data_IF_363518132538
#
_entry.id   IF_363518132538
#
_cell.length_a   1.000
_cell.length_b   1.000
_cell.length_c   1.000
_cell.angle_alpha   90.00
_cell.angle_beta   90.00
_cell.angle_gamma   90.00
#
_symmetry.space_group_name_H-M   'P 1'
#
loop_
_entity.id
_entity.type
_entity.pdbx_description
1 polymer ?
#
# COMPACT_ATOMS: atom_id res chain seq x y z
N UNK A 1 -47.72 -11.01 -7.21
CA UNK A 1 -45.97 -10.48 -7.72
C UNK A 1 -45.79 -9.41 -7.07
N UNK A 2 -45.98 -8.30 -6.47
CA UNK A 2 -45.00 -7.13 -5.93
C UNK A 2 -44.84 -7.56 -4.51
N UNK A 3 -44.79 -8.52 -3.44
CA UNK A 3 -44.46 -9.24 -2.66
C UNK A 3 -42.85 -9.87 -2.63
N UNK A 4 -42.76 -10.71 -3.94
CA UNK A 4 -41.55 -11.08 -4.42
C UNK A 4 -40.26 -10.10 -4.65
N UNK A 5 -40.71 -9.49 -5.15
CA UNK A 5 -39.64 -8.02 -5.61
C UNK A 5 -39.14 -7.97 -4.27
N UNK A 6 -39.66 -7.44 -3.48
CA UNK A 6 -39.39 -6.52 -2.29
C UNK A 6 -38.44 -7.48 -1.58
N UNK A 7 -38.77 -8.74 -1.40
CA UNK A 7 -37.58 -9.90 -0.75
C UNK A 7 -36.41 -9.98 -1.82
N UNK A 8 -36.20 -10.11 -3.14
CA UNK A 8 -35.39 -10.38 -4.20
C UNK A 8 -34.57 -8.54 -4.14
N UNK A 9 -35.06 -7.70 -3.91
CA UNK A 9 -34.30 -6.57 -3.59
C UNK A 9 -33.44 -6.18 -2.40
N UNK A 10 -34.18 -6.80 -0.71
CA UNK A 10 -33.81 -7.04 0.17
C UNK A 10 -32.63 -7.84 0.12
N UNK A 11 -32.77 -9.05 -0.57
CA UNK A 11 -30.93 -10.11 -0.90
C UNK A 11 -30.49 -9.91 -1.63
N UNK A 12 -30.35 -8.27 -2.74
CA UNK A 12 -29.28 -8.02 -3.34
C UNK A 12 -28.61 -6.87 -2.68
N UNK A 13 -29.17 -6.01 -1.51
CA UNK A 13 -28.59 -5.09 -0.93
C UNK A 13 -28.14 -5.32 0.04
N UNK A 14 -28.78 -7.10 0.95
CA UNK A 14 -27.43 -7.73 1.76
C UNK A 14 -26.35 -8.43 1.29
N UNK A 15 -26.18 -8.81 -0.41
CA UNK A 15 -25.35 -9.19 -1.00
C UNK A 15 -24.61 -8.23 -1.12
N UNK A 16 -24.86 -6.94 -1.54
CA UNK A 16 -24.14 -5.54 -1.79
C UNK A 16 -23.24 -5.30 -0.37
N UNK A 17 -24.02 -5.40 0.91
CA UNK A 17 -23.48 -5.26 2.22
C UNK A 17 -22.45 -6.42 2.20
N UNK A 18 -22.51 -7.11 1.83
CA UNK A 18 -21.83 -8.56 2.19
C UNK A 18 -20.10 -8.58 1.20
N UNK A 19 -20.89 -7.86 0.15
CA UNK A 19 -19.39 -7.28 -0.46
C UNK A 19 -18.71 -6.50 -0.78
N UNK A 20 -18.56 -5.48 0.85
CA UNK A 20 -18.14 -4.82 1.17
C UNK A 20 -16.93 -5.49 1.77
N UNK A 21 -16.06 -5.96 0.87
CA UNK A 21 -14.95 -6.63 1.41
C UNK A 21 -14.20 -6.03 2.13
N UNK A 22 -14.18 -6.35 3.06
CA UNK A 22 -12.86 -5.70 3.98
C UNK A 22 -11.54 -5.49 3.50
N UNK A 23 -11.45 -4.39 3.35
CA UNK A 23 -10.08 -4.30 2.79
C UNK A 23 -8.75 -4.63 3.97
N UNK A 24 -8.39 -5.98 4.01
CA UNK A 24 -7.84 -6.62 4.97
C UNK A 24 -6.65 -6.19 4.02
N UNK A 25 -5.81 -5.35 4.57
CA UNK A 25 -4.55 -4.67 4.14
C UNK A 25 -3.51 -5.78 4.50
N UNK A 26 -2.71 -6.10 3.14
CA UNK A 26 -1.35 -7.09 2.51
C UNK A 26 -0.12 -6.54 4.14
N UNK A 27 0.08 -5.29 3.54
CA UNK A 27 1.03 -5.00 3.97
C UNK A 27 0.92 -3.20 4.59
N UNK A 28 1.29 -3.02 5.73
CA UNK A 28 1.49 -1.38 6.54
C UNK A 28 2.77 -1.10 6.42
N UNK A 29 3.11 -0.17 5.76
CA UNK A 29 4.38 0.80 6.21
C UNK A 29 4.61 2.02 7.11
N UNK A 30 5.33 1.80 8.06
CA UNK A 30 5.78 2.84 9.11
C UNK A 30 7.29 3.52 8.88
N UNK A 31 7.30 4.96 8.70
CA UNK A 31 8.81 5.35 8.92
C UNK A 31 9.43 4.92 10.64
N UNK A 32 10.30 4.84 10.47
CA UNK A 32 11.27 4.29 11.57
C UNK A 32 11.49 4.84 13.04
N UNK A 33 10.79 6.33 12.79
CA UNK A 33 10.32 7.06 13.70
C UNK A 33 9.10 8.07 13.72
N UNK A 34 8.35 7.50 12.89
CA UNK A 34 7.17 8.29 12.18
C UNK A 34 6.26 9.47 13.00
N UNK A 35 6.91 10.13 14.16
CA UNK A 35 6.68 11.31 14.49
C UNK A 35 7.54 12.41 14.18
N UNK A 36 8.81 11.89 13.64
CA UNK A 36 9.88 12.33 13.01
C UNK A 36 9.49 14.06 12.37
N UNK A 37 8.59 13.53 11.39
CA UNK A 37 8.57 13.85 9.76
C UNK A 37 7.45 15.19 10.80
N UNK A 38 6.75 15.32 11.66
CA UNK A 38 5.47 15.94 12.79
C UNK A 38 6.95 16.95 13.84
N UNK A 39 8.27 16.69 13.68
CA UNK A 39 9.56 17.35 14.66
C UNK A 39 10.81 17.49 13.93
N UNK A 40 10.62 17.18 12.61
CA UNK A 40 11.76 17.35 12.03
C UNK A 40 11.49 18.16 11.21
N UNK A 41 12.90 19.22 11.49
CA UNK A 41 12.94 20.63 10.68
C UNK A 41 13.16 20.22 9.26
N UNK A 42 12.43 20.58 7.94
CA UNK A 42 13.13 20.49 7.26
C UNK A 42 14.45 20.96 6.32
N UNK A 43 15.44 21.39 7.12
CA UNK A 43 16.67 21.64 7.10
C UNK A 43 17.75 20.39 7.83
N UNK A 44 17.32 19.76 8.30
CA UNK A 44 17.47 17.93 9.02
C UNK A 44 16.93 17.58 8.41
N UNK A 45 16.39 17.44 6.66
CA UNK A 45 16.01 16.45 5.79
C UNK A 45 16.85 15.56 5.38
N UNK A 46 16.86 14.35 5.24
CA UNK A 46 18.18 13.59 4.77
C UNK A 46 17.03 13.09 3.59
N UNK A 47 17.74 12.59 2.27
CA UNK A 47 17.03 12.56 1.42
C UNK A 47 16.42 10.74 1.62
N UNK A 48 17.59 9.78 2.03
CA UNK A 48 17.44 8.73 2.35
C UNK A 48 16.48 8.55 4.19
N UNK A 49 15.77 7.96 4.13
CA UNK A 49 15.04 7.18 5.53
C UNK A 49 14.97 5.97 5.29
N UNK A 50 14.61 5.27 6.33
CA UNK A 50 14.54 4.03 7.11
C UNK A 50 12.98 3.68 7.16
N UNK A 51 12.01 2.75 6.47
CA UNK A 51 10.48 2.59 6.43
C UNK A 51 10.87 1.14 6.94
N UNK A 52 9.64 0.88 7.96
CA UNK A 52 9.40 -0.14 8.60
C UNK A 52 8.10 -1.13 7.49
N UNK A 53 8.41 -2.47 7.16
CA UNK A 53 6.91 -2.64 6.96
C UNK A 53 6.33 -3.86 7.81
N UNK A 54 5.14 -4.05 7.77
CA UNK A 54 4.36 -5.53 8.65
C UNK A 54 3.42 -5.75 7.80
N UNK A 55 3.57 -7.23 7.46
CA UNK A 55 2.93 -7.98 6.76
C UNK A 55 1.69 -8.48 7.83
N UNK A 56 0.57 -8.69 7.17
CA UNK A 56 -0.60 -8.99 7.75
C UNK A 56 -0.82 -10.93 8.08
N UNK A 57 -0.55 -11.19 9.71
CA UNK A 57 -0.46 -12.60 8.97
C UNK A 57 -1.42 -13.16 8.10
N UNK A 58 -2.39 -12.90 8.18
CA UNK A 58 -3.57 -13.80 7.11
C UNK A 58 -3.10 -13.73 5.75
N UNK A 59 -1.73 -12.89 5.54
CA UNK A 59 -1.32 -12.84 4.21
C UNK A 59 0.29 -13.62 4.09
N UNK A 60 0.66 -14.15 5.62
CA UNK A 60 2.52 -14.35 5.66
C UNK A 60 3.08 -15.14 4.51
N UNK A 61 2.12 -15.61 3.47
CA UNK A 61 2.83 -16.44 2.08
C UNK A 61 3.24 -15.42 1.21
N UNK A 62 2.82 -13.87 1.03
CA UNK A 62 3.32 -13.12 0.74
C UNK A 62 4.73 -12.41 0.51
N UNK A 63 5.16 -12.99 2.24
CA UNK A 63 6.11 -12.42 2.90
C UNK A 63 7.55 -13.55 2.49
N UNK A 64 7.04 -14.46 1.82
CA UNK A 64 8.35 -15.56 1.18
C UNK A 64 9.42 -15.52 0.51
N UNK A 65 10.67 -14.55 0.86
CA UNK A 65 11.47 -13.94 -0.42
C UNK A 65 10.65 -13.23 -1.39
N UNK A 66 9.76 -12.77 -1.56
CA UNK A 66 9.06 -11.98 -2.91
C UNK A 66 9.61 -10.52 -2.95
N UNK A 67 9.90 -10.49 -4.26
CA UNK A 67 10.14 -8.97 -4.49
C UNK A 67 9.14 -7.77 -4.44
N UNK A 68 8.95 -6.41 -4.30
CA UNK A 68 7.79 -5.75 -4.75
C UNK A 68 8.43 -4.38 -4.74
N UNK A 69 7.41 -3.81 -5.80
CA UNK A 69 8.04 -2.03 -5.56
C UNK A 69 6.52 -1.44 -5.61
N UNK A 70 6.81 -0.26 -4.47
CA UNK A 70 5.31 0.46 -4.55
C UNK A 70 5.19 1.67 -5.98
N UNK A 71 3.97 1.94 -6.52
CA UNK A 71 4.12 2.70 -7.32
C UNK A 71 3.12 4.31 -6.96
N UNK A 72 3.70 5.20 -6.68
CA UNK A 72 2.58 6.38 -6.59
C UNK A 72 2.10 7.35 -7.51
N UNK A 73 0.61 6.84 -7.21
CA UNK A 73 -0.11 7.48 -8.32
C UNK A 73 -1.48 8.52 -7.90
N UNK A 74 -1.50 9.64 -8.85
CA UNK A 74 -1.91 10.78 -8.08
C UNK A 74 -3.61 10.56 -8.06
N UNK A 75 -4.77 10.59 -5.95
CA UNK A 75 -5.23 10.49 -6.27
C UNK A 75 -6.28 11.77 -5.86
N UNK A 76 -7.46 11.37 -6.02
CA UNK A 76 -8.44 12.86 -5.86
C UNK A 76 -8.22 13.00 -4.59
N UNK A 77 -7.84 12.66 -3.86
CA UNK A 77 -8.09 13.22 -2.31
C UNK A 77 -6.55 13.57 -1.84
N UNK A 78 -5.34 12.72 -2.27
CA UNK A 78 -3.78 12.81 -2.10
C UNK A 78 -3.59 11.77 -2.76
N UNK A 79 -1.65 11.59 -3.10
CA UNK A 79 -1.14 10.51 -3.80
C UNK A 79 -1.55 8.70 -3.55
N UNK A 80 -2.26 8.14 -3.90
CA UNK A 80 -2.34 6.60 -3.33
C UNK A 80 -0.94 5.75 -3.55
N UNK A 81 -0.58 4.91 -2.56
CA UNK A 81 0.47 4.06 -2.84
C UNK A 81 -0.04 3.14 -3.18
N UNK A 82 0.37 2.05 -4.18
CA UNK A 82 0.08 0.91 -4.39
C UNK A 82 1.11 -0.33 -4.35
N UNK A 83 0.87 -1.29 -3.80
CA UNK A 83 2.41 -2.23 -3.82
C UNK A 83 2.18 -3.09 -5.15
N UNK A 84 3.03 -3.51 -5.73
CA UNK A 84 2.92 -4.54 -6.61
C UNK A 84 4.16 -5.68 -6.61
N UNK A 85 3.97 -7.28 -6.67
CA UNK A 85 4.66 -7.52 -6.80
C UNK A 85 5.80 -7.61 -7.88
N UNK A 86 7.27 -7.60 -7.94
CA UNK A 86 7.88 -8.00 -9.02
C UNK A 86 8.74 -9.33 -9.26
N UNK A 87 8.64 -9.41 -10.63
CA UNK A 87 9.68 -10.59 -11.20
C UNK A 87 10.63 -10.37 -11.47
N UNK A 88 12.24 -10.96 -10.98
CA UNK A 88 13.60 -10.24 -11.69
C UNK A 88 13.25 -11.14 -12.89
N UNK A 89 13.66 -10.38 -14.34
CA UNK A 89 14.19 -11.12 -14.93
C UNK A 89 15.38 -10.71 -15.83
N UNK A 90 15.75 -11.55 -17.06
CA UNK A 90 17.13 -11.30 -17.82
C UNK A 90 17.77 -9.68 -17.82
N UNK A 91 16.58 -9.10 -18.28
CA UNK A 91 16.63 -7.92 -18.75
C UNK A 91 15.77 -6.33 -17.92
N UNK A 92 15.77 -7.21 -16.40
CA UNK A 92 15.26 -6.26 -15.20
C UNK A 92 14.40 -6.51 -14.62
N UNK A 93 13.44 -6.11 -14.68
CA UNK A 93 12.11 -6.55 -13.97
C UNK A 93 10.73 -6.35 -14.32
N UNK A 94 10.06 -7.28 -13.81
CA UNK A 94 8.55 -7.08 -14.60
C UNK A 94 7.15 -8.00 -13.34
N UNK A 95 6.11 -7.05 -13.14
CA UNK A 95 5.14 -6.69 -12.77
C UNK A 95 4.41 -8.04 -12.74
N UNK A 96 4.21 -8.85 -11.73
CA UNK A 96 2.78 -10.24 -11.42
C UNK A 96 1.76 -9.67 -11.49
N UNK A 97 1.31 -10.59 -12.25
CA UNK A 97 -0.31 -10.32 -12.52
C UNK A 97 -1.01 -8.50 -13.01
N UNK A 98 -0.16 -8.16 -14.02
CA UNK A 98 -0.56 -6.67 -14.62
C UNK A 98 -1.00 -6.89 -15.84
N UNK A 99 -2.13 -6.61 -16.09
CA UNK A 99 -2.30 -5.77 -17.93
C UNK A 99 -1.19 -5.73 -18.16
N UNK A 100 -0.32 -5.35 -17.80
CA UNK A 100 0.93 -4.76 -19.13
C UNK A 100 2.11 -6.31 -18.40
N UNK A 101 1.33 -7.13 -18.77
CA UNK A 101 2.97 -8.31 -18.71
C UNK A 101 3.77 -8.60 -19.55
N UNK A 102 3.85 -7.83 -21.07
CA UNK A 102 4.43 -7.76 -22.17
C UNK A 102 5.66 -6.80 -22.00
N UNK A 103 5.87 -5.91 -21.01
CA UNK A 103 6.83 -5.05 -20.55
C UNK A 103 8.12 -5.63 -19.48
N UNK A 104 9.08 -5.52 -19.55
CA UNK A 104 10.13 -5.87 -19.23
C UNK A 104 10.72 -4.54 -18.55
N UNK A 105 11.06 -4.33 -17.97
CA UNK A 105 11.72 -2.90 -17.41
C UNK A 105 12.95 -2.95 -16.52
N UNK A 106 14.29 -2.27 -17.49
CA UNK A 106 15.64 -2.29 -17.06
C UNK A 106 15.94 -2.55 -15.14
N UNK A 107 15.22 -0.90 -14.79
CA UNK A 107 15.31 -1.33 -13.15
C UNK A 107 13.62 -1.15 -12.95
N UNK A 108 13.43 -0.75 -11.92
CA UNK A 108 11.81 -0.57 -10.77
C UNK A 108 12.30 0.99 -10.78
N UNK A 109 13.22 1.96 -10.48
CA UNK A 109 13.08 3.29 -11.33
C UNK A 109 12.78 3.47 -12.50
N UNK A 110 12.73 3.08 -13.74
CA UNK A 110 12.48 3.29 -15.35
C UNK A 110 10.95 2.98 -14.84
N UNK A 111 9.90 2.47 -14.30
CA UNK A 111 8.60 2.53 -13.95
C UNK A 111 8.37 4.10 -14.47
N UNK A 112 9.09 5.01 -14.36
CA UNK A 112 8.80 6.29 -14.22
C UNK A 112 9.13 6.84 -12.65
N UNK A 113 9.21 7.82 -12.42
CA UNK A 113 9.12 8.89 -11.08
C UNK A 113 8.21 8.59 -10.19
N UNK A 114 7.42 7.78 -10.88
CA UNK A 114 5.55 7.16 -10.00
C UNK A 114 5.95 5.51 -9.13
N UNK A 115 7.50 4.91 -9.51
CA UNK A 115 7.42 3.85 -8.97
C UNK A 115 8.80 4.21 -8.09
N UNK A 116 9.20 3.26 -6.80
CA UNK A 116 9.85 3.05 -5.67
C UNK A 116 10.69 1.95 -5.55
N UNK A 117 11.92 2.41 -5.63
CA UNK A 117 13.01 0.84 -5.30
C UNK A 117 12.15 -0.56 -4.90
N UNK A 118 12.75 -1.19 -5.77
CA UNK A 118 12.34 -2.79 -5.23
C UNK A 118 13.15 -2.96 -3.74
N UNK A 119 11.74 -3.35 -3.25
CA UNK A 119 12.62 -4.16 -1.48
C UNK A 119 12.14 -5.63 -1.65
N UNK A 120 12.29 -6.46 -1.20
CA UNK A 120 12.18 -7.83 -1.15
C UNK A 120 11.76 -8.33 0.77
N UNK A 121 10.48 -8.82 0.84
CA UNK A 121 10.08 -8.78 2.21
C UNK A 121 11.22 -10.56 2.60
N UNK A 122 11.53 -10.29 3.28
CA UNK A 122 12.29 -11.49 4.18
C UNK A 122 11.55 -12.24 5.43
N UNK A 123 10.20 -11.60 6.01
CA UNK A 123 9.65 -11.97 6.54
C UNK A 123 8.01 -11.48 6.79
N UNK A 124 7.19 -11.44 8.23
CA UNK A 124 6.05 -10.61 8.64
C UNK A 124 6.40 -9.02 8.91
N UNK A 125 7.68 -8.65 9.55
CA UNK A 125 8.41 -7.42 9.32
C UNK A 125 9.98 -7.18 9.11
N UNK A 126 9.60 -6.11 8.69
CA UNK A 126 11.37 -5.83 8.74
C UNK A 126 11.38 -4.14 8.07
N UNK A 127 12.62 -3.65 7.55
CA UNK A 127 12.64 -2.33 7.19
C UNK A 127 13.29 -2.34 5.88
N UNK A 128 13.00 -1.00 5.02
CA UNK A 128 13.65 -1.15 3.65
C UNK A 128 13.94 0.59 3.87
N UNK A 129 14.81 0.82 3.00
CA UNK A 129 15.82 2.54 3.05
C UNK A 129 15.06 2.91 1.53
N UNK A 130 14.75 4.54 2.06
CA UNK A 130 14.05 5.09 0.54
C UNK A 130 14.33 6.19 0.79
N UNK A 131 15.33 6.84 -0.51
CA UNK A 131 15.31 7.84 -1.05
C UNK A 131 14.22 8.42 -1.56
N UNK A 132 13.92 10.07 -0.72
CA UNK A 132 13.19 10.88 -0.86
C UNK A 132 13.91 12.09 -1.67
N UNK A 133 13.37 12.64 -3.14
CA UNK A 133 13.91 13.50 -3.49
C UNK A 133 14.07 15.36 -2.99
N UNK A 134 13.18 14.89 -2.42
CA UNK A 134 12.24 16.46 -1.36
C UNK A 134 11.71 16.38 -0.15
N UNK A 135 11.62 16.82 0.59
CA UNK A 135 10.46 16.94 1.58
C UNK A 135 9.29 16.18 1.93
N UNK A 136 8.85 17.58 0.74
CA UNK A 136 7.41 17.61 -0.15
C UNK A 136 6.86 15.93 0.15
N UNK A 137 7.54 15.00 -0.68
CA UNK A 137 7.67 14.01 -1.26
C UNK A 137 7.38 13.23 -0.04
N UNK A 138 8.31 13.38 1.02
CA UNK A 138 8.25 13.12 2.31
C UNK A 138 6.70 13.26 3.29
N UNK A 139 6.39 14.13 2.84
CA UNK A 139 5.33 14.61 3.54
C UNK A 139 4.28 13.97 3.25
N UNK A 140 3.55 13.70 1.93
CA UNK A 140 2.86 13.07 0.56
C UNK A 140 2.79 11.49 1.24
N UNK A 141 4.09 11.13 1.76
CA UNK A 141 4.03 9.91 2.02
C UNK A 141 3.54 9.26 3.21
N UNK A 142 4.28 10.11 4.38
CA UNK A 142 3.58 9.80 5.79
C UNK A 142 1.99 10.44 5.68
N UNK A 143 1.35 11.52 4.88
CA UNK A 143 -0.29 11.62 5.13
C UNK A 143 -0.87 10.34 4.35
N UNK A 144 -0.12 9.80 3.29
CA UNK A 144 -0.73 8.42 3.21
C UNK A 144 -0.90 7.53 3.99
N UNK A 145 -0.01 7.08 4.54
CA UNK A 145 0.32 6.17 5.71
C UNK A 145 -0.50 6.76 6.99
N UNK A 146 -0.63 7.95 7.18
CA UNK A 146 -1.47 8.54 8.65
C UNK A 146 -2.99 8.20 8.33
N UNK A 147 -3.30 8.81 6.71
CA UNK A 147 -4.85 8.57 6.26
C UNK A 147 -5.48 7.53 6.52
N UNK A 148 -4.26 5.83 6.04
CA UNK A 148 -4.77 4.80 6.20
C UNK A 148 -4.58 4.23 7.68
N UNK A 149 -3.87 4.54 8.73
CA UNK A 149 -3.95 4.23 9.86
C UNK A 149 -5.62 4.69 10.51
N UNK A 150 -5.54 5.80 10.23
CA UNK A 150 -6.76 6.33 10.90
C UNK A 150 -8.02 6.13 10.25
N UNK A 151 -7.34 5.87 9.45
CA UNK A 151 -8.83 4.77 8.60
C UNK A 151 -8.63 3.23 9.05
N UNK A 152 -7.78 2.65 9.19
CA UNK A 152 -8.17 1.35 9.98
C UNK A 152 -8.62 1.50 11.28
N UNK A 153 -8.11 2.93 12.15
CA UNK A 153 -8.71 2.78 14.02
C UNK A 153 -10.46 3.30 13.88
N UNK A 154 -10.79 4.11 12.50
CA UNK A 154 -12.28 3.88 12.35
C UNK A 154 -13.36 2.06 12.13
N UNK A 155 -12.44 1.13 11.73
CA UNK A 155 -12.69 0.63 11.23
C UNK A 155 -13.31 -0.69 12.34
N UNK A 156 -11.89 -0.55 13.34
CA UNK A 156 -11.47 -1.06 14.60
C UNK A 156 -13.16 -0.69 15.20
N UNK A 157 -13.27 0.34 15.46
CA UNK A 157 -14.37 1.16 16.46
C UNK A 157 -15.92 1.04 16.23
N UNK A 158 -15.40 0.38 14.99
CA UNK A 158 -16.87 0.56 14.32
C UNK A 158 -17.41 -1.68 14.52
N UNK A 159 -16.33 -2.05 14.64
CA UNK A 159 -16.28 -3.69 14.89
C UNK A 159 -16.73 -3.74 16.04
N UNK A 160 -16.17 -2.92 17.03
CA UNK A 160 -16.70 -2.88 18.61
C UNK A 160 -18.02 -2.42 19.25
N UNK A 161 -18.83 -2.10 18.21
CA UNK A 161 -20.44 -1.08 17.96
C UNK A 161 -20.99 -2.48 18.22
N UNK A 162 -20.35 -3.39 17.22
CA UNK A 162 -21.48 -4.65 16.36
C UNK A 162 -21.71 -5.94 17.98
#
# INVERSE_FOLDING_TARGET
MKKHLSIILLFCIMLFLAACDSNDEVLLLRLENGKTIETMKKSDFSATLTIHYYVNEKYKELAKNRTYTIQKTAGRYGPNYTIFEVKKVKDGYKIVDSPYENFTMPSVEHFGKEYLPSFTLTGLSGTIERKFDTYSELEDFQDAIDYYLDWLEIIDKDKDKK
#
